data_IF_247196291889
#
_entry.id   IF_247196291889
#
_cell.length_a   1.000
_cell.length_b   1.000
_cell.length_c   1.000
_cell.angle_alpha   90.00
_cell.angle_beta   90.00
_cell.angle_gamma   90.00
#
_symmetry.space_group_name_H-M   'P 1'
#
loop_
_entity.id
_entity.type
_entity.pdbx_description
1 polymer ?
#
# COMPACT_ATOMS: atom_id res chain seq x y z
N UNK A 1 23.42 -26.55 51.00
CA UNK A 1 23.94 -26.67 49.56
C UNK A 1 22.87 -25.86 49.31
N UNK A 2 23.38 -24.80 48.38
CA UNK A 2 22.91 -23.84 47.87
C UNK A 2 23.20 -24.57 45.83
N UNK A 3 21.78 -24.28 45.70
CA UNK A 3 21.79 -24.58 43.77
C UNK A 3 21.98 -23.82 43.53
N UNK A 4 23.45 -23.77 42.67
CA UNK A 4 23.53 -22.94 41.23
C UNK A 4 23.13 -23.48 40.10
N UNK A 5 21.71 -22.57 40.16
CA UNK A 5 21.14 -22.83 38.69
C UNK A 5 22.54 -21.90 37.71
N UNK A 6 23.15 -22.35 36.67
CA UNK A 6 23.95 -21.47 35.87
C UNK A 6 22.76 -20.41 35.33
N UNK A 7 23.22 -19.20 34.82
CA UNK A 7 22.31 -18.15 34.40
C UNK A 7 22.88 -18.32 32.99
N UNK A 8 21.89 -19.35 32.21
CA UNK A 8 22.08 -19.04 30.34
C UNK A 8 22.64 -17.88 30.05
N UNK A 9 23.62 -17.64 29.33
CA UNK A 9 23.71 -16.08 28.85
C UNK A 9 23.28 -16.32 27.51
N UNK A 10 22.59 -15.88 27.22
CA UNK A 10 21.56 -15.83 25.68
C UNK A 10 22.77 -15.47 25.17
N UNK A 11 23.10 -15.93 24.01
CA UNK A 11 24.44 -15.78 23.04
C UNK A 11 23.84 -14.59 22.60
N UNK A 12 24.80 -13.33 21.89
CA UNK A 12 23.97 -12.34 20.85
C UNK A 12 23.94 -13.21 19.72
N UNK A 13 24.44 -14.63 19.26
CA UNK A 13 23.64 -15.30 18.20
C UNK A 13 22.67 -15.75 18.26
N UNK A 14 21.99 -16.01 19.18
CA UNK A 14 20.69 -16.76 19.20
C UNK A 14 19.95 -15.81 19.56
N UNK A 15 20.17 -14.44 19.86
CA UNK A 15 19.30 -12.97 19.61
C UNK A 15 19.20 -12.78 18.64
N UNK A 16 20.27 -13.06 17.48
CA UNK A 16 20.36 -12.65 16.01
C UNK A 16 19.39 -13.61 14.86
N UNK A 17 19.09 -14.90 16.14
CA UNK A 17 18.50 -15.95 15.10
C UNK A 17 16.98 -16.11 15.35
N UNK A 18 17.23 -15.65 16.82
CA UNK A 18 14.97 -15.10 16.73
C UNK A 18 14.54 -14.15 16.30
N UNK A 19 15.08 -12.73 16.28
CA UNK A 19 14.87 -11.69 16.08
C UNK A 19 15.10 -10.73 14.54
N UNK A 20 15.81 -11.98 13.80
CA UNK A 20 16.55 -11.86 12.56
C UNK A 20 15.53 -12.44 11.72
N UNK A 21 14.21 -13.01 11.91
CA UNK A 21 13.09 -13.28 10.95
C UNK A 21 12.11 -12.05 11.07
N UNK A 22 12.09 -10.88 11.48
CA UNK A 22 11.08 -9.96 11.63
C UNK A 22 11.77 -8.62 11.25
N UNK A 23 11.00 -8.02 10.24
CA UNK A 23 11.90 -6.60 9.26
C UNK A 23 10.72 -6.39 9.03
N UNK A 24 10.78 -4.99 8.68
CA UNK A 24 9.75 -4.19 7.48
C UNK A 24 10.99 -3.31 6.62
N UNK A 25 10.41 -3.19 5.37
CA UNK A 25 11.19 -2.01 4.45
C UNK A 25 10.43 -1.02 4.57
N UNK A 26 10.94 -0.10 3.95
CA UNK A 26 10.25 1.47 3.89
C UNK A 26 11.57 2.45 3.06
N UNK A 27 10.45 2.86 1.99
CA UNK A 27 11.52 3.49 1.14
C UNK A 27 12.42 2.82 0.41
N UNK A 28 12.32 1.90 0.02
CA UNK A 28 13.51 0.72 -0.67
C UNK A 28 15.18 0.09 -0.33
N UNK A 29 14.31 0.58 1.38
CA UNK A 29 15.90 -0.44 2.48
C UNK A 29 14.86 -0.68 3.36
N UNK A 30 15.80 -2.13 4.39
CA UNK A 30 15.18 -3.14 5.08
C UNK A 30 16.01 -2.37 6.61
N UNK A 31 15.15 -2.77 7.84
CA UNK A 31 15.38 -2.09 8.70
C UNK A 31 16.85 -3.74 9.38
N UNK A 32 17.00 -4.66 8.29
CA UNK A 32 17.70 -5.36 8.42
C UNK A 32 19.54 -4.69 8.15
N UNK A 33 19.14 -3.69 7.60
CA UNK A 33 19.96 -2.75 6.47
C UNK A 33 20.86 -1.66 7.70
N UNK A 34 20.06 -1.98 8.54
CA UNK A 34 20.61 -0.91 9.81
C UNK A 34 20.73 -1.80 11.42
N UNK A 35 20.53 -2.77 11.29
CA UNK A 35 20.13 -4.05 12.15
C UNK A 35 19.18 -3.56 13.42
N UNK A 36 18.35 -3.23 12.78
CA UNK A 36 17.50 -2.57 13.56
C UNK A 36 16.09 -4.30 13.54
N UNK A 37 16.03 -4.22 14.77
CA UNK A 37 15.13 -5.58 15.29
C UNK A 37 13.63 -5.61 15.76
N UNK A 38 12.27 -5.95 15.16
CA UNK A 38 11.10 -5.45 15.36
C UNK A 38 11.01 -6.60 16.35
N UNK A 39 10.29 -6.16 17.29
CA UNK A 39 9.40 -6.66 18.34
C UNK A 39 8.03 -6.55 18.53
N UNK A 40 7.12 -7.10 18.10
CA UNK A 40 5.31 -7.02 18.37
C UNK A 40 5.09 -6.76 17.28
N UNK A 41 3.67 -7.42 16.98
CA UNK A 41 3.15 -6.85 16.04
C UNK A 41 2.45 -5.45 16.14
N UNK A 42 2.57 -4.50 15.44
CA UNK A 42 1.45 -3.18 14.75
C UNK A 42 1.06 -3.42 14.07
N UNK A 43 0.85 -4.19 13.15
CA UNK A 43 0.54 -4.03 11.80
C UNK A 43 -0.99 -4.67 11.19
N UNK A 44 -1.83 -4.91 12.08
CA UNK A 44 -3.81 -5.26 12.16
C UNK A 44 -4.38 -4.43 12.28
N UNK A 45 -4.09 -3.41 12.61
CA UNK A 45 -4.73 -1.82 13.18
C UNK A 45 -5.37 -1.27 11.87
N UNK A 46 -7.06 -1.05 11.95
CA UNK A 46 -7.74 -0.51 11.12
C UNK A 46 -7.69 0.97 10.93
N UNK A 47 -7.80 1.25 9.54
CA UNK A 47 -8.36 2.68 9.31
C UNK A 47 -9.65 3.05 10.38
N UNK A 48 -9.92 3.93 10.75
CA UNK A 48 -11.45 4.70 10.97
C UNK A 48 -12.35 5.18 9.93
N UNK A 49 -13.76 5.03 9.97
CA UNK A 49 -14.60 5.30 8.52
C UNK A 49 -14.19 7.00 9.53
N UNK A 50 -14.26 7.66 8.00
CA UNK A 50 -14.64 9.25 7.51
C UNK A 50 -16.03 9.61 7.74
N UNK A 51 -16.58 9.33 9.09
CA UNK A 51 -18.06 9.85 9.48
C UNK A 51 -18.28 10.77 10.38
N UNK A 52 -19.09 11.74 10.15
CA UNK A 52 -19.22 12.88 11.43
C UNK A 52 -20.69 12.79 11.66
N UNK A 53 -21.01 12.58 12.89
CA UNK A 53 -22.23 12.30 14.13
C UNK A 53 -22.62 13.72 14.30
N UNK A 54 -23.87 13.85 14.27
CA UNK A 54 -24.14 15.02 14.38
C UNK A 54 -25.76 14.63 15.74
N UNK A 55 -25.77 14.79 16.68
CA UNK A 55 -26.83 14.71 17.52
C UNK A 55 -27.92 16.34 17.55
N UNK A 56 -29.11 15.77 17.07
CA UNK A 56 -30.14 16.90 17.17
C UNK A 56 -31.17 16.50 18.24
N UNK A 57 -31.16 17.60 18.97
CA UNK A 57 -32.40 17.77 20.21
C UNK A 57 -33.46 17.71 19.78
N UNK A 58 -34.13 16.65 20.90
CA UNK A 58 -35.40 15.70 20.52
C UNK A 58 -35.69 14.73 19.68
N UNK A 59 -34.16 13.94 19.22
CA UNK A 59 -34.32 13.17 18.03
C UNK A 59 -33.70 11.92 18.78
N UNK A 60 -34.18 11.01 18.68
CA UNK A 60 -33.78 9.48 19.05
C UNK A 60 -32.39 9.05 17.66
N UNK A 61 -31.18 8.99 17.99
CA UNK A 61 -29.76 8.69 17.38
C UNK A 61 -29.63 9.95 16.65
N UNK A 62 -28.45 10.01 16.19
CA UNK A 62 -27.48 10.94 15.34
C UNK A 62 -28.14 10.83 13.93
N UNK A 63 -27.31 12.18 13.50
CA UNK A 63 -27.67 12.44 11.96
C UNK A 63 -26.07 11.32 11.56
N UNK A 64 -26.09 11.12 10.74
CA UNK A 64 -24.57 10.41 10.07
C UNK A 64 -23.58 11.08 9.22
N UNK A 65 -23.23 12.00 8.68
CA UNK A 65 -23.07 12.46 7.34
C UNK A 65 -21.57 11.81 6.98
N UNK A 66 -21.26 10.98 6.16
CA UNK A 66 -20.22 10.35 5.48
C UNK A 66 -19.56 11.34 4.52
N UNK A 67 -18.80 11.30 4.21
CA UNK A 67 -17.83 12.14 3.30
C UNK A 67 -17.65 10.92 2.23
N UNK A 68 -18.85 10.19 1.49
CA UNK A 68 -18.30 9.32 0.43
C UNK A 68 -18.53 9.64 -0.94
N UNK A 69 -17.63 9.30 -1.61
CA UNK A 69 -18.52 9.36 -3.23
C UNK A 69 -19.20 8.20 -3.43
N UNK A 70 -20.52 8.87 -4.11
CA UNK A 70 -21.74 8.43 -4.11
C UNK A 70 -21.93 6.76 -3.78
N UNK A 71 -22.25 6.09 -2.84
CA UNK A 71 -22.09 4.68 -2.52
C UNK A 71 -21.21 3.82 -1.65
N UNK A 72 -19.83 5.14 -1.33
CA UNK A 72 -19.01 4.69 -1.11
C UNK A 72 -18.25 4.81 0.60
N UNK A 73 -17.97 4.36 1.05
CA UNK A 73 -17.24 4.80 2.39
C UNK A 73 -15.88 5.58 2.56
N UNK A 74 -15.40 6.37 2.82
CA UNK A 74 -14.16 6.76 2.58
C UNK A 74 -13.24 6.46 3.88
N UNK A 75 -12.15 6.47 4.40
CA UNK A 75 -11.53 5.87 5.34
C UNK A 75 -10.27 6.85 5.75
N UNK A 76 -9.85 7.27 6.92
CA UNK A 76 -8.93 8.19 7.09
C UNK A 76 -7.80 6.97 7.27
N UNK A 77 -6.59 8.00 7.43
CA UNK A 77 -5.43 7.47 7.49
C UNK A 77 -5.28 6.57 8.97
N UNK A 78 -4.37 5.75 8.56
CA UNK A 78 -4.17 4.69 10.38
C UNK A 78 -2.65 5.12 10.08
N UNK A 79 -2.09 5.32 11.70
CA UNK A 79 -1.31 4.74 12.78
C UNK A 79 -0.70 3.87 12.56
N UNK A 80 0.39 2.94 11.86
CA UNK A 80 0.86 1.80 12.36
C UNK A 80 2.44 1.96 13.41
N UNK A 81 2.66 0.81 14.26
CA UNK A 81 3.35 1.27 14.99
C UNK A 81 3.92 0.33 15.53
N UNK A 82 5.50 -0.21 15.36
CA UNK A 82 6.28 -1.21 15.80
C UNK A 82 7.52 -0.58 16.67
N UNK A 83 7.68 -1.72 17.92
CA UNK A 83 8.30 -1.36 18.69
C UNK A 83 9.66 -2.39 17.83
N UNK A 84 10.69 -1.83 18.18
CA UNK A 84 12.23 -1.88 17.23
C UNK A 84 13.35 -1.76 18.36
N UNK A 85 14.46 -1.89 18.15
CA UNK A 85 15.86 -2.22 18.88
C UNK A 85 17.24 -2.54 18.18
N UNK A 86 18.04 -1.82 18.59
CA UNK A 86 19.17 -2.82 18.22
C UNK A 86 20.56 -2.24 19.30
N UNK A 87 21.08 -3.25 18.97
CA UNK A 87 22.68 -3.26 19.79
C UNK A 87 23.70 -2.27 19.52
N UNK A 88 24.67 -1.56 20.46
CA UNK A 88 25.90 -1.05 19.96
C UNK A 88 25.84 -0.21 19.00
N UNK A 89 27.30 0.69 19.06
CA UNK A 89 27.43 1.89 18.05
C UNK A 89 26.17 2.79 18.07
N UNK A 90 25.36 2.97 19.12
CA UNK A 90 24.14 3.96 19.47
C UNK A 90 24.52 5.39 18.63
N UNK A 91 25.51 6.39 18.72
CA UNK A 91 25.63 7.28 17.90
C UNK A 91 25.45 7.31 16.00
N UNK A 92 26.07 6.65 15.63
CA UNK A 92 26.08 6.24 14.21
C UNK A 92 24.90 5.53 13.80
N UNK A 93 24.15 4.26 14.40
CA UNK A 93 22.90 3.75 14.13
C UNK A 93 21.48 4.45 14.08
N UNK A 94 21.95 5.54 15.28
CA UNK A 94 20.59 6.13 15.51
C UNK A 94 20.38 7.55 14.24
N UNK A 95 21.56 8.59 14.03
CA UNK A 95 21.77 9.10 12.63
C UNK A 95 21.33 8.58 11.41
N UNK A 96 21.97 7.16 11.53
CA UNK A 96 21.47 6.14 10.03
C UNK A 96 20.14 5.98 9.98
N UNK A 97 19.31 5.91 11.38
CA UNK A 97 17.97 5.16 11.29
C UNK A 97 17.40 6.52 11.43
N UNK A 98 17.34 7.49 11.69
CA UNK A 98 16.58 9.00 11.56
C UNK A 98 16.88 9.37 10.02
N UNK A 99 18.07 9.09 9.84
CA UNK A 99 18.33 9.59 8.13
C UNK A 99 17.42 8.85 7.50
N UNK A 100 16.90 7.29 7.75
CA UNK A 100 16.42 6.28 6.70
C UNK A 100 15.27 7.03 6.71
N UNK A 101 14.62 6.86 8.10
CA UNK A 101 13.08 7.05 8.26
C UNK A 101 12.39 8.61 7.66
N UNK A 102 13.39 9.92 8.03
CA UNK A 102 12.63 10.87 7.89
C UNK A 102 13.17 11.36 6.91
N UNK A 103 14.26 11.23 6.19
CA UNK A 103 14.50 12.13 4.61
C UNK A 103 13.70 11.69 3.71
N UNK A 104 12.87 10.74 3.34
CA UNK A 104 11.97 10.12 2.42
C UNK A 104 10.88 11.24 2.27
N UNK A 105 10.73 11.85 1.03
CA UNK A 105 9.94 12.52 1.03
C UNK A 105 8.17 12.17 0.26
N UNK A 106 7.11 12.63 0.91
CA UNK A 106 5.86 11.72 0.23
C UNK A 106 5.57 10.30 0.80
N UNK A 107 4.61 9.89 0.45
CA UNK A 107 4.00 8.37 1.07
C UNK A 107 5.25 7.78 0.53
N UNK A 108 5.74 6.73 1.11
CA UNK A 108 6.74 5.83 0.88
C UNK A 108 5.64 3.97 0.70
N UNK A 109 6.57 3.05 -0.03
CA UNK A 109 6.23 1.47 0.29
C UNK A 109 6.78 1.35 1.35
N UNK A 110 6.12 0.65 2.19
CA UNK A 110 6.08 0.32 3.51
C UNK A 110 5.09 -1.09 3.55
N UNK A 111 6.51 -1.99 3.83
CA UNK A 111 6.29 -3.63 3.79
C UNK A 111 6.60 -4.16 5.08
N UNK A 112 5.97 -5.18 5.76
CA UNK A 112 6.71 -6.10 6.63
C UNK A 112 6.67 -7.61 6.82
N UNK A 113 7.35 -8.21 7.37
CA UNK A 113 7.01 -9.87 7.69
C UNK A 113 6.47 -10.52 8.29
N UNK A 114 5.04 -9.46 9.18
CA UNK A 114 3.91 -10.10 9.83
C UNK A 114 2.76 -10.15 8.59
N UNK A 115 2.92 -9.40 7.52
CA UNK A 115 2.08 -9.57 6.58
C UNK A 115 2.49 -9.20 5.18
N UNK A 116 3.13 -10.18 4.73
CA UNK A 116 4.28 -9.78 3.75
C UNK A 116 3.41 -10.11 2.08
N UNK A 117 2.07 -10.81 2.46
CA UNK A 117 1.22 -10.59 1.06
C UNK A 117 0.48 -9.41 0.78
N UNK A 118 0.98 -8.36 1.82
CA UNK A 118 0.38 -6.87 1.57
C UNK A 118 1.38 -6.12 1.96
N UNK A 119 1.37 -4.45 1.43
CA UNK A 119 2.25 -3.24 1.10
C UNK A 119 1.33 -1.89 1.62
N UNK A 120 1.54 -0.87 2.78
CA UNK A 120 0.98 0.27 2.64
C UNK A 120 1.64 1.45 2.34
N UNK A 121 1.26 2.31 1.63
CA UNK A 121 2.10 4.30 1.61
C UNK A 121 1.57 4.57 2.83
N UNK A 122 3.07 4.80 3.24
CA UNK A 122 3.42 5.43 4.66
C UNK A 122 3.87 6.68 4.60
N UNK A 123 4.21 7.21 5.34
CA UNK A 123 4.99 8.06 5.65
C UNK A 123 5.39 8.35 7.36
N UNK A 124 6.89 8.37 7.88
CA UNK A 124 7.22 8.50 8.75
C UNK A 124 7.07 10.13 9.58
N UNK A 125 6.15 10.42 10.00
CA UNK A 125 6.37 12.09 9.94
C UNK A 125 6.61 12.98 11.65
N UNK A 126 6.72 11.57 12.44
CA UNK A 126 6.81 11.76 13.92
C UNK A 126 8.00 12.18 14.50
N UNK A 127 8.78 12.67 15.68
CA UNK A 127 9.68 12.67 16.01
C UNK A 127 10.33 11.03 16.58
N UNK A 128 11.77 10.47 16.20
CA UNK A 128 11.89 9.58 16.52
C UNK A 128 12.53 9.57 18.49
N UNK A 129 12.07 8.82 19.48
CA UNK A 129 12.65 9.20 20.25
C UNK A 129 13.32 7.68 20.82
N UNK A 130 14.72 7.58 21.45
CA UNK A 130 15.46 6.53 21.60
C UNK A 130 15.55 6.68 23.30
N UNK A 131 14.82 5.01 23.85
CA UNK A 131 14.89 5.06 25.23
C UNK A 131 16.90 3.80 25.35
N UNK A 132 17.75 4.97 25.93
CA UNK A 132 18.98 4.34 25.40
C UNK A 132 18.97 3.72 27.45
N UNK A 133 19.81 2.18 27.24
CA UNK A 133 19.55 1.28 28.34
C UNK A 133 21.65 1.33 28.24
N UNK A 134 21.65 1.61 29.02
CA UNK A 134 23.21 1.57 29.67
C UNK A 134 24.42 1.76 28.64
N UNK A 135 24.02 2.50 27.56
CA UNK A 135 24.72 3.09 26.16
C UNK A 135 24.81 1.97 25.40
N UNK A 136 24.48 0.85 25.44
CA UNK A 136 24.58 -0.28 24.49
C UNK A 136 23.55 -0.82 23.99
N UNK A 137 22.14 -0.43 24.13
CA UNK A 137 20.89 -0.67 23.27
C UNK A 137 20.16 0.04 23.57
N UNK A 138 19.55 0.50 22.56
CA UNK A 138 18.39 1.34 22.47
C UNK A 138 16.74 0.93 22.00
N UNK A 139 15.94 1.36 22.35
CA UNK A 139 14.68 1.31 21.78
C UNK A 139 13.76 1.92 21.31
N UNK A 140 12.83 2.03 20.48
CA UNK A 140 11.88 3.15 20.07
C UNK A 140 10.76 2.58 19.63
N UNK A 141 9.90 2.97 19.66
CA UNK A 141 8.39 2.76 18.68
C UNK A 141 8.84 3.70 17.50
N UNK A 142 8.72 2.99 16.22
CA UNK A 142 8.42 3.71 14.64
C UNK A 142 7.06 3.68 14.68
N UNK A 143 6.51 5.04 14.42
CA UNK A 143 5.04 4.76 13.67
C UNK A 143 5.13 5.80 12.39
N UNK A 144 3.93 4.99 12.00
CA UNK A 144 4.12 5.17 10.22
C UNK A 144 2.52 5.86 10.26
N UNK A 145 2.61 6.60 9.34
CA UNK A 145 0.63 7.40 9.28
C UNK A 145 1.08 6.70 7.75
N UNK A 146 0.02 6.01 7.50
CA UNK A 146 -0.26 4.96 6.35
C UNK A 146 -1.25 5.63 5.98
N UNK A 147 -1.85 5.68 4.26
CA UNK A 147 -2.77 5.01 3.45
C UNK A 147 -3.36 4.03 3.96
N UNK A 148 -5.15 4.41 4.29
CA UNK A 148 -6.13 3.49 4.83
C UNK A 148 -6.05 1.89 3.80
N UNK A 149 -5.73 1.74 2.53
CA UNK A 149 -5.47 1.02 1.64
C UNK A 149 -4.14 -0.67 1.92
N UNK A 150 -4.47 -1.58 2.29
CA UNK A 150 -3.53 -2.47 2.46
C UNK A 150 -3.57 -2.85 0.68
N UNK A 151 -2.72 -2.84 0.34
CA UNK A 151 -2.19 -3.31 -1.30
C UNK A 151 -1.96 -4.25 -1.46
N UNK A 152 -2.02 -5.82 -1.73
CA UNK A 152 -2.18 -6.84 -2.45
C UNK A 152 -0.50 -6.80 -3.07
N UNK A 153 0.32 -7.83 -3.05
CA UNK A 153 1.50 -7.42 -3.98
C UNK A 153 1.48 -8.15 -4.95
N UNK A 154 0.28 -9.48 -4.87
CA UNK A 154 -0.07 -9.70 -6.29
C UNK A 154 -0.54 -9.37 -7.19
N UNK A 155 -1.32 -8.39 -6.59
CA UNK A 155 -2.24 -7.16 -6.90
C UNK A 155 -1.29 -6.27 -7.83
N UNK A 156 -0.37 -6.38 -7.85
CA UNK A 156 0.68 -4.98 -8.47
C UNK A 156 1.00 -5.66 -9.72
N UNK A 157 0.98 -7.18 -9.53
CA UNK A 157 1.84 -7.82 -11.10
C UNK A 157 1.34 -7.32 -12.55
N UNK A 158 1.78 -7.48 -13.57
CA UNK A 158 1.14 -6.87 -14.63
C UNK A 158 0.33 -8.52 -15.19
N UNK A 159 -0.73 -8.23 -15.68
CA UNK A 159 -1.15 -9.53 -16.35
C UNK A 159 -1.72 -9.01 -18.01
N UNK A 160 -1.25 -9.52 -18.49
CA UNK A 160 -1.49 -9.74 -20.14
C UNK A 160 -2.52 -10.80 -20.51
N UNK A 161 -3.23 -9.35 -21.13
CA UNK A 161 -4.34 -10.08 -21.87
C UNK A 161 -4.37 -10.56 -23.62
N UNK A 162 -4.38 -11.59 -24.53
CA UNK A 162 -4.27 -11.60 -25.84
C UNK A 162 -5.86 -11.76 -26.43
N UNK A 163 -7.00 -11.53 -25.77
CA UNK A 163 -8.10 -11.46 -26.08
C UNK A 163 -8.81 -11.64 -24.65
N UNK A 164 -10.48 -11.84 -25.18
CA UNK A 164 -11.62 -11.89 -24.42
C UNK A 164 -11.39 -12.63 -22.86
N UNK A 165 -11.30 -11.87 -21.75
CA UNK A 165 -10.12 -12.13 -20.40
C UNK A 165 -11.93 -12.03 -19.27
N UNK A 166 -11.71 -12.66 -18.10
CA UNK A 166 -12.40 -12.36 -17.10
C UNK A 166 -10.95 -11.98 -16.10
N UNK A 167 -11.07 -11.46 -14.95
CA UNK A 167 -10.31 -10.75 -13.79
C UNK A 167 -11.35 -11.21 -12.65
N UNK A 168 -10.81 -11.64 -11.62
CA UNK A 168 -11.21 -12.05 -10.30
C UNK A 168 -10.60 -10.74 -9.61
N UNK A 169 -11.32 -10.23 -8.84
CA UNK A 169 -10.85 -9.41 -8.00
C UNK A 169 -11.27 -10.32 -6.52
N UNK A 170 -10.49 -10.76 -5.37
CA UNK A 170 -10.70 -11.32 -4.24
C UNK A 170 -11.01 -10.50 -2.92
N UNK A 171 -11.05 -9.22 -3.28
CA UNK A 171 -11.38 -8.61 -2.01
C UNK A 171 -12.72 -7.82 -2.15
N UNK A 172 -13.40 -7.25 -1.01
CA UNK A 172 -14.64 -6.57 -0.84
C UNK A 172 -14.70 -5.24 -1.52
N UNK A 173 -13.25 -4.81 -1.93
CA UNK A 173 -13.09 -2.99 -2.44
C UNK A 173 -12.92 -3.12 -4.12
N UNK A 174 -13.38 -2.59 -4.36
CA UNK A 174 -12.93 -1.92 -5.97
C UNK A 174 -12.28 -1.55 -5.90
N UNK A 175 -11.09 -2.29 -6.99
CA UNK A 175 -9.42 -1.47 -7.35
C UNK A 175 -9.75 -1.02 -8.48
N UNK A 176 -8.46 0.61 -8.56
CA UNK A 176 -9.07 1.11 -9.32
C UNK A 176 -7.13 0.86 -10.52
N UNK A 177 -7.75 -0.12 -11.51
CA UNK A 177 -6.12 -0.30 -12.38
C UNK A 177 -5.96 0.58 -13.62
N UNK A 178 -4.32 -0.30 -13.44
CA UNK A 178 -3.74 0.86 -14.95
C UNK A 178 -4.13 -0.03 -15.60
N UNK A 179 -4.17 0.20 -17.13
CA UNK A 179 -4.36 -0.43 -18.18
C UNK A 179 -3.32 0.11 -19.04
N UNK A 180 -2.76 -0.76 -19.94
CA UNK A 180 -1.73 -0.64 -21.00
C UNK A 180 -2.19 -1.11 -22.31
N UNK A 181 -3.02 -0.27 -22.67
CA UNK A 181 -3.77 -0.54 -24.34
C UNK A 181 -2.64 -0.59 -25.18
N UNK A 182 -2.61 -1.49 -26.10
CA UNK A 182 -1.68 -1.48 -27.31
C UNK A 182 -2.25 -1.60 -28.66
N UNK A 183 -1.91 -0.98 -29.49
CA UNK A 183 -2.49 -0.58 -30.93
C UNK A 183 -1.96 -0.05 -31.86
N UNK A 184 -2.62 -0.09 -33.10
CA UNK A 184 -2.37 0.62 -34.01
C UNK A 184 -3.51 1.66 -35.13
N UNK A 185 -4.43 1.71 -34.16
CA UNK A 185 -5.31 3.07 -34.32
C UNK A 185 -6.69 2.89 -33.20
N UNK A 186 -7.34 3.62 -33.47
CA UNK A 186 -8.71 3.58 -32.39
C UNK A 186 -9.39 2.45 -32.05
N UNK A 187 -10.05 2.30 -30.98
CA UNK A 187 -10.46 1.08 -30.63
C UNK A 187 -11.79 1.39 -29.23
N UNK A 188 -12.21 0.42 -29.18
CA UNK A 188 -13.15 0.43 -28.04
C UNK A 188 -12.72 -0.80 -26.70
N UNK A 189 -12.45 0.11 -25.56
CA UNK A 189 -11.84 -1.12 -24.38
C UNK A 189 -13.14 -0.99 -23.21
N UNK A 190 -13.48 -2.15 -23.40
CA UNK A 190 -15.08 -2.30 -22.17
C UNK A 190 -14.20 -3.36 -20.24
N UNK A 191 -14.68 -2.94 -20.13
CA UNK A 191 -14.48 -3.17 -18.54
C UNK A 191 -15.82 -3.72 -17.70
N UNK A 192 -16.05 -4.71 -17.57
CA UNK A 192 -17.30 -4.82 -17.48
C UNK A 192 -18.82 -4.26 -17.96
N UNK A 193 -19.14 -3.24 -17.44
CA UNK A 193 -20.05 -2.22 -17.98
C UNK A 193 -19.44 -1.18 -18.61
N UNK A 194 -18.49 -0.73 -18.08
CA UNK A 194 -17.70 0.81 -18.44
C UNK A 194 -16.97 0.44 -19.63
N UNK A 195 -16.95 1.79 -20.41
CA UNK A 195 -16.86 1.51 -22.18
C UNK A 195 -15.86 2.61 -22.11
N UNK A 196 -14.22 2.42 -22.66
CA UNK A 196 -13.63 3.59 -22.98
C UNK A 196 -13.46 3.18 -24.18
N UNK A 197 -13.52 4.91 -25.52
CA UNK A 197 -13.18 5.19 -26.30
C UNK A 197 -11.98 5.82 -26.43
N UNK A 198 -11.28 5.08 -27.32
CA UNK A 198 -9.83 5.40 -27.61
C UNK A 198 -9.54 5.92 -28.52
N UNK A 199 -9.54 7.18 -29.31
CA UNK A 199 -9.52 7.78 -30.97
C UNK A 199 -8.71 7.25 -31.34
N UNK A 200 -7.27 7.45 -30.67
CA UNK A 200 -6.40 7.10 -31.74
C UNK A 200 -5.12 6.16 -30.51
N UNK A 201 -4.44 5.18 -30.77
CA UNK A 201 -3.34 4.38 -30.56
C UNK A 201 -1.65 4.65 -30.92
N UNK A 202 -1.19 4.97 -30.44
CA UNK A 202 0.52 5.07 -31.39
C UNK A 202 1.07 4.11 -30.38
N UNK A 203 1.25 3.01 -30.53
CA UNK A 203 2.60 1.61 -29.81
C UNK A 203 1.25 1.66 -28.74
N UNK A 204 0.75 2.58 -27.96
CA UNK A 204 0.19 2.11 -26.58
C UNK A 204 -0.31 3.58 -25.91
N UNK A 205 -1.11 2.95 -25.22
CA UNK A 205 -2.19 4.40 -24.39
C UNK A 205 -2.07 3.41 -23.16
N UNK A 206 -1.59 4.70 -21.57
CA UNK A 206 -1.53 3.46 -20.30
C UNK A 206 -2.55 4.64 -20.24
N UNK A 207 -3.81 4.18 -19.56
CA UNK A 207 -5.48 4.46 -18.46
C UNK A 207 -4.92 4.37 -17.21
N UNK A 208 -4.47 5.28 -16.21
CA UNK A 208 -4.56 5.37 -15.04
C UNK A 208 -6.00 5.59 -14.02
N UNK A 209 -6.78 4.32 -13.59
CA UNK A 209 -8.22 4.60 -13.57
C UNK A 209 -7.89 5.65 -11.64
N UNK A 210 -6.86 5.24 -10.89
CA UNK A 210 -6.96 5.74 -9.98
C UNK A 210 -6.73 8.02 -9.97
N UNK A 211 -6.02 8.11 -11.14
CA UNK A 211 -5.86 9.31 -11.27
C UNK A 211 -6.91 9.78 -12.14
N UNK A 212 -7.52 9.18 -13.15
CA UNK A 212 -8.49 9.57 -14.12
C UNK A 212 -7.25 10.32 -15.28
N UNK A 213 -6.50 9.33 -15.42
CA UNK A 213 -5.29 9.88 -16.56
C UNK A 213 -5.09 9.26 -17.82
N UNK A 214 -4.70 9.63 -18.71
CA UNK A 214 -4.43 8.87 -20.00
C UNK A 214 -2.76 9.49 -20.25
N UNK A 215 -1.65 8.23 -20.87
CA UNK A 215 -0.58 9.03 -21.05
C UNK A 215 -0.37 8.27 -22.10
N UNK A 216 0.80 8.50 -23.25
CA UNK A 216 1.59 8.23 -23.74
C UNK A 216 3.02 8.12 -23.76
N UNK A 217 3.33 7.57 -24.85
CA UNK A 217 5.00 8.58 -24.68
C UNK A 217 5.05 9.80 -25.26
N UNK A 218 4.44 10.10 -25.56
CA UNK A 218 4.50 11.73 -25.30
C UNK A 218 4.36 12.68 -24.08
N UNK A 219 3.78 11.74 -23.30
CA UNK A 219 2.73 12.14 -22.00
C UNK A 219 1.26 12.23 -22.11
N UNK A 220 0.98 12.90 -21.35
CA UNK A 220 -1.10 13.26 -21.25
C UNK A 220 -1.60 13.04 -22.47
N UNK A 221 -2.15 12.41 -22.53
CA UNK A 221 -2.87 12.28 -23.95
C UNK A 221 -4.62 11.98 -24.10
N UNK A 222 -5.10 12.86 -22.42
CA UNK A 222 -6.72 12.88 -22.08
C UNK A 222 -7.46 12.87 -22.74
N UNK A 223 -6.93 14.01 -24.14
CA UNK A 223 -7.96 14.29 -25.27
C UNK A 223 -7.84 13.01 -26.47
N UNK A 224 -7.36 12.31 -26.14
CA UNK A 224 -7.81 11.42 -27.03
C UNK A 224 -8.62 10.17 -26.70
N UNK A 225 -9.26 10.02 -25.34
CA UNK A 225 -10.02 9.34 -24.54
C UNK A 225 -11.34 9.78 -24.43
N UNK A 226 -12.56 8.97 -24.36
CA UNK A 226 -13.78 9.43 -23.77
C UNK A 226 -14.51 8.40 -23.20
N UNK A 227 -14.89 8.48 -22.25
CA UNK A 227 -15.33 7.78 -21.18
C UNK A 227 -16.42 8.64 -20.68
N UNK A 228 -17.21 7.92 -19.67
CA UNK A 228 -18.27 8.93 -18.79
C UNK A 228 -17.41 8.66 -17.45
N UNK A 229 -16.46 7.67 -16.90
CA UNK A 229 -15.74 7.26 -15.88
C UNK A 229 -14.75 6.42 -16.22
N UNK A 230 -13.53 6.35 -15.40
CA UNK A 230 -12.38 5.61 -15.13
C UNK A 230 -12.99 4.21 -14.63
N UNK A 231 -12.71 2.97 -15.21
CA UNK A 231 -13.78 1.48 -14.91
C UNK A 231 -12.62 1.12 -13.60
N UNK A 232 -13.49 0.48 -12.86
CA UNK A 232 -12.95 -0.06 -11.92
C UNK A 232 -13.26 -1.39 -11.53
N UNK A 233 -12.06 -1.90 -10.88
CA UNK A 233 -12.67 -3.69 -10.81
C UNK A 233 -13.37 -3.98 -9.68
N UNK A 234 -14.62 -4.42 -9.43
CA UNK A 234 -15.90 -4.84 -8.12
C UNK A 234 -14.95 -5.91 -7.62
N UNK A 235 -15.57 -6.45 -6.61
CA UNK A 235 -15.19 -7.40 -5.91
C UNK A 235 -15.66 -8.97 -7.10
N UNK A 236 -15.49 -9.88 -7.30
CA UNK A 236 -15.66 -11.03 -8.05
C UNK A 236 -15.10 -10.49 -9.77
N UNK A 237 -15.89 -11.31 -10.16
CA UNK A 237 -15.32 -11.47 -11.76
C UNK A 237 -15.93 -9.94 -12.56
N UNK A 238 -14.74 -9.72 -13.25
CA UNK A 238 -14.88 -8.46 -14.31
C UNK A 238 -14.36 -9.04 -15.74
N UNK A 239 -15.27 -8.96 -16.68
CA UNK A 239 -14.65 -9.29 -17.92
C UNK A 239 -14.34 -8.42 -18.72
N UNK A 240 -13.58 -7.97 -19.72
CA UNK A 240 -12.81 -7.45 -19.72
C UNK A 240 -12.49 -7.85 -21.59
N UNK A 241 -12.90 -6.92 -22.33
CA UNK A 241 -12.88 -6.86 -23.96
C UNK A 241 -12.61 -5.48 -24.69
N UNK A 242 -12.20 -5.70 -26.40
CA UNK A 242 -12.22 -4.42 -26.78
C UNK A 242 -12.41 -4.74 -28.43
N UNK A 243 -12.16 -3.85 -28.93
CA UNK A 243 -12.58 -3.70 -30.49
C UNK A 243 -11.84 -2.90 -31.13
N UNK A 244 -12.04 -3.01 -32.43
CA UNK A 244 -11.21 -1.84 -33.43
C UNK A 244 -9.77 -1.80 -33.83
N UNK A 245 -8.72 -1.23 -33.34
CA UNK A 245 -7.48 -1.37 -33.51
C UNK A 245 -6.48 -1.92 -32.32
N UNK A 246 -7.43 -2.15 -31.07
CA UNK A 246 -6.66 -2.45 -30.16
C UNK A 246 -6.30 -4.14 -30.46
N UNK A 247 -4.77 -4.19 -29.65
CA UNK A 247 -4.36 -5.90 -30.19
C UNK A 247 -4.09 -6.44 -29.14
N UNK A 248 -3.52 -5.81 -27.85
CA UNK A 248 -3.45 -6.14 -26.23
C UNK A 248 -3.73 -5.43 -25.24
N UNK A 249 -4.07 -6.13 -24.46
CA UNK A 249 -4.02 -5.40 -22.78
C UNK A 249 -3.39 -5.68 -22.20
N UNK A 250 -2.50 -5.02 -21.13
CA UNK A 250 -1.80 -5.32 -20.27
C UNK A 250 -2.65 -4.73 -18.73
N UNK A 251 -2.61 -5.45 -17.90
CA UNK A 251 -3.15 -5.01 -16.71
C UNK A 251 -2.67 -4.79 -15.64
N UNK A 252 -2.28 -3.80 -14.79
CA UNK A 252 -2.31 -4.22 -13.37
C UNK A 252 -3.56 -3.64 -12.44
N UNK A 253 -3.90 -4.46 -11.51
CA UNK A 253 -5.50 -4.96 -11.02
C UNK A 253 -4.96 -3.80 -10.08
N UNK A 254 -4.19 -3.61 -9.24
CA UNK A 254 -3.92 -2.93 -7.96
C UNK A 254 -5.00 -3.33 -7.03
N UNK A 255 -5.30 -5.04 -6.61
CA UNK A 255 -5.70 -4.72 -5.44
C UNK A 255 -5.96 -4.64 -4.72
N UNK A 256 -6.55 -4.23 -3.13
CA UNK A 256 -6.10 -3.79 -2.02
C UNK A 256 -7.70 -3.95 -0.94
N UNK A 257 -7.52 -4.13 0.42
CA UNK A 257 -7.74 -4.31 1.51
C UNK A 257 -7.92 -3.43 2.56
N UNK A 258 -8.82 -3.18 3.44
CA UNK A 258 -8.35 -2.69 4.59
C UNK A 258 -7.43 -3.06 5.89
#
# INVERSE_FOLDING_TARGET
MGYNTPKQTVSQFQLKDRYARQYLSFAGKSSKDFLLYLSGPGVYDSPAADVESTSVPGRNGDILTENAKVGRRRYQNVDIKYKAFFFNGLPAKTAAVKAWLLSPVGYQKLQDTYDPDFFRMAVCKDALAFDVTAQKAAEMELAFNCKPQRWSVDGQRTIRLDGRSTLKNPFAFPAQPIFKVYGDSGGELYVGEEKITIHSIKDYVLLNCETHNAYNASGFCNETILSDDFPELPEGKTQITWTGGITAVEVIPRWWTL
#
